data_IF_848023949525
#
_entry.id   IF_848023949525
#
_cell.length_a   1.000
_cell.length_b   1.000
_cell.length_c   1.000
_cell.angle_alpha   90.00
_cell.angle_beta   90.00
_cell.angle_gamma   90.00
#
_symmetry.space_group_name_H-M   'P 1'
#
loop_
_entity.id
_entity.type
_entity.pdbx_description
1 polymer ?
#
# COMPACT_ATOMS: atom_id res chain seq x y z
N UNK A 1 -14.35 -7.59 -17.57
CA UNK A 1 -14.27 -8.95 -18.28
C UNK A 1 -15.49 -8.31 -19.41
N UNK A 2 -14.59 -8.77 -20.54
CA UNK A 2 -15.14 -8.41 -21.92
C UNK A 2 -16.88 -9.48 -22.02
N UNK A 3 -17.78 -8.35 -22.42
CA UNK A 3 -19.21 -9.12 -22.68
C UNK A 3 -19.64 -9.59 -24.08
N UNK A 4 -18.39 -9.05 -25.23
CA UNK A 4 -18.74 -9.93 -26.33
C UNK A 4 -16.83 -10.44 -26.72
N UNK A 5 -16.96 -11.16 -27.54
CA UNK A 5 -15.45 -11.55 -28.30
C UNK A 5 -15.02 -10.19 -29.14
N UNK A 6 -13.66 -9.36 -29.00
CA UNK A 6 -12.93 -8.67 -29.14
C UNK A 6 -12.13 -9.28 -30.43
N UNK A 7 -11.97 -8.86 -31.68
CA UNK A 7 -10.62 -8.90 -32.50
C UNK A 7 -9.91 -8.85 -32.31
N UNK A 8 -8.24 -9.56 -32.40
CA UNK A 8 -7.32 -8.91 -32.60
C UNK A 8 -6.44 -9.53 -33.44
N UNK A 9 -5.28 -9.10 -33.91
CA UNK A 9 -4.75 -9.61 -34.52
C UNK A 9 -3.07 -10.09 -34.30
N UNK A 10 -2.97 -11.71 -34.31
CA UNK A 10 -2.34 -12.85 -34.01
C UNK A 10 -1.62 -13.77 -35.06
N UNK A 11 -0.53 -13.09 -35.60
CA UNK A 11 0.76 -13.84 -36.47
C UNK A 11 0.01 -12.74 -37.96
N UNK A 12 -0.43 -11.77 -37.68
CA UNK A 12 -1.28 -10.60 -39.24
C UNK A 12 -2.80 -11.19 -39.14
N UNK A 13 -3.21 -12.62 -38.60
CA UNK A 13 -4.31 -12.69 -38.90
C UNK A 13 -5.61 -12.62 -37.88
N UNK A 14 -7.06 -12.63 -38.02
CA UNK A 14 -7.79 -12.02 -37.10
C UNK A 14 -8.03 -12.64 -36.30
N UNK A 15 -7.75 -12.96 -34.99
CA UNK A 15 -8.78 -13.87 -33.86
C UNK A 15 -9.13 -13.17 -32.85
N UNK A 16 -10.30 -13.95 -32.51
CA UNK A 16 -11.84 -14.06 -31.59
C UNK A 16 -10.94 -14.09 -30.04
N UNK A 17 -10.78 -12.74 -29.18
CA UNK A 17 -10.56 -13.16 -27.98
C UNK A 17 -11.81 -12.90 -27.15
N UNK A 18 -12.20 -14.17 -26.46
CA UNK A 18 -13.56 -14.77 -26.00
C UNK A 18 -13.53 -14.00 -24.20
N UNK A 19 -14.98 -13.95 -23.85
CA UNK A 19 -15.45 -13.43 -22.26
C UNK A 19 -14.57 -14.77 -21.81
N UNK A 20 -14.39 -15.71 -22.24
CA UNK A 20 -14.19 -17.20 -21.45
C UNK A 20 -12.17 -16.88 -21.00
N UNK A 21 -11.57 -16.56 -22.22
CA UNK A 21 -10.28 -16.15 -22.05
C UNK A 21 -9.67 -15.33 -20.70
N UNK A 22 -10.47 -14.06 -20.96
CA UNK A 22 -10.34 -12.88 -20.12
C UNK A 22 -10.94 -13.34 -18.55
N UNK A 23 -12.12 -14.37 -18.45
CA UNK A 23 -12.33 -14.85 -17.01
C UNK A 23 -11.62 -15.78 -16.67
N UNK A 24 -10.80 -16.77 -17.55
CA UNK A 24 -10.05 -17.39 -16.64
C UNK A 24 -8.38 -16.69 -16.08
N UNK A 25 -7.81 -15.81 -17.34
CA UNK A 25 -6.92 -14.79 -17.07
C UNK A 25 -6.83 -13.77 -15.64
N UNK A 26 -7.99 -13.92 -15.71
CA UNK A 26 -8.58 -12.97 -14.08
C UNK A 26 -9.06 -13.63 -13.16
N UNK A 27 -9.49 -15.01 -13.37
CA UNK A 27 -9.59 -15.75 -12.09
C UNK A 27 -8.22 -16.03 -11.20
N UNK A 28 -7.33 -16.19 -12.86
CA UNK A 28 -5.46 -16.79 -11.80
C UNK A 28 -5.31 -15.71 -10.96
N UNK A 29 -5.13 -14.35 -11.42
CA UNK A 29 -4.83 -12.68 -11.29
C UNK A 29 -5.13 -12.63 -9.86
N UNK A 30 -6.56 -13.34 -9.99
CA UNK A 30 -7.15 -13.04 -8.48
C UNK A 30 -6.54 -14.33 -7.45
N UNK A 31 -6.27 -14.88 -7.88
CA UNK A 31 -5.80 -16.49 -6.80
C UNK A 31 -4.44 -16.23 -6.67
N UNK A 32 -3.65 -15.38 -6.91
CA UNK A 32 -2.30 -14.87 -6.53
C UNK A 32 -2.31 -14.38 -5.25
N UNK A 33 -3.39 -13.39 -4.65
CA UNK A 33 -3.51 -12.86 -4.06
C UNK A 33 -2.68 -11.43 -3.64
N UNK A 34 -1.86 -11.23 -4.89
CA UNK A 34 -1.07 -10.03 -4.82
C UNK A 34 -1.78 -8.66 -4.99
N UNK A 35 -1.74 -7.16 -4.44
CA UNK A 35 -2.50 -6.05 -5.04
C UNK A 35 -3.10 -6.27 -6.29
N UNK A 36 -4.06 -5.19 -6.56
CA UNK A 36 -4.45 -4.87 -7.82
C UNK A 36 -3.74 -4.93 -9.00
N UNK A 37 -2.78 -3.57 -8.40
CA UNK A 37 -1.62 -3.49 -10.00
C UNK A 37 -0.54 -4.24 -9.94
N UNK A 38 -0.38 -5.27 -8.85
CA UNK A 38 0.63 -5.97 -9.31
C UNK A 38 0.16 -7.25 -9.82
N UNK A 39 -0.71 -7.43 -9.91
CA UNK A 39 -1.67 -8.33 -10.35
C UNK A 39 -1.78 -8.43 -11.47
N UNK A 40 -1.96 -7.11 -12.08
CA UNK A 40 -1.89 -6.62 -13.67
C UNK A 40 -0.84 -7.62 -14.22
N UNK A 41 -0.18 -7.59 -14.41
CA UNK A 41 0.84 -8.73 -14.69
C UNK A 41 0.26 -9.85 -14.86
N UNK A 42 0.39 -10.63 -13.36
CA UNK A 42 0.09 -12.15 -13.88
C UNK A 42 -1.67 -11.77 -14.92
N UNK A 43 -2.15 -11.20 -14.81
CA UNK A 43 -3.24 -11.22 -16.09
C UNK A 43 -3.49 -11.20 -17.02
N UNK A 44 -2.18 -10.22 -17.55
CA UNK A 44 -1.25 -10.41 -18.79
C UNK A 44 -0.96 -11.30 -19.44
N UNK A 45 0.12 -11.68 -18.61
CA UNK A 45 0.85 -13.29 -19.02
C UNK A 45 -0.06 -14.27 -19.18
N UNK A 46 -1.28 -14.40 -18.19
CA UNK A 46 -2.27 -15.56 -18.00
C UNK A 46 -3.43 -15.35 -19.12
N UNK A 47 -3.32 -14.00 -19.78
CA UNK A 47 -4.16 -13.50 -21.43
C UNK A 47 -3.27 -13.98 -22.68
N UNK A 48 -2.11 -13.78 -22.56
CA UNK A 48 -1.52 -14.10 -23.42
C UNK A 48 -1.58 -15.27 -23.50
N UNK A 49 -1.15 -16.53 -22.62
CA UNK A 49 -1.53 -17.95 -22.56
C UNK A 49 -2.54 -18.20 -23.13
N UNK A 50 -3.75 -18.00 -22.19
CA UNK A 50 -5.05 -18.53 -22.99
C UNK A 50 -5.03 -18.11 -24.52
N UNK A 51 -4.75 -17.03 -25.30
CA UNK A 51 -4.82 -16.46 -26.70
C UNK A 51 -4.05 -17.58 -27.43
N UNK A 52 -2.85 -17.67 -26.99
CA UNK A 52 -1.68 -18.44 -27.47
C UNK A 52 -1.97 -20.45 -28.00
N UNK A 53 -2.80 -20.65 -26.42
CA UNK A 53 -3.55 -21.97 -26.88
C UNK A 53 -4.42 -22.26 -27.43
N UNK A 54 -5.12 -21.11 -27.66
CA UNK A 54 -6.33 -21.33 -27.97
C UNK A 54 -6.01 -21.00 -29.93
N UNK A 55 -5.49 -20.20 -29.96
CA UNK A 55 -4.89 -20.12 -31.42
C UNK A 55 -4.12 -21.17 -31.74
N UNK A 56 -3.12 -21.85 -31.32
CA UNK A 56 -2.25 -23.17 -31.65
C UNK A 56 -3.59 -24.16 -31.71
N UNK A 57 -4.22 -24.30 -30.89
CA UNK A 57 -5.99 -25.30 -31.29
C UNK A 57 -6.55 -24.95 -32.58
N UNK A 58 -6.69 -23.81 -33.18
CA UNK A 58 -7.74 -23.07 -34.09
C UNK A 58 -6.60 -23.35 -35.27
N UNK A 59 -5.17 -23.35 -35.69
CA UNK A 59 -4.46 -23.71 -36.68
C UNK A 59 -4.59 -25.27 -36.97
N UNK A 60 -4.43 -25.81 -36.29
CA UNK A 60 -4.80 -27.61 -36.24
C UNK A 60 -3.94 -28.15 -35.94
N UNK A 61 -4.41 -29.54 -35.44
CA UNK A 61 -3.43 -31.00 -35.32
C UNK A 61 -2.90 -31.15 -37.09
N UNK A 62 -1.64 -31.56 -37.03
CA UNK A 62 -1.04 -31.92 -38.26
C UNK A 62 -1.90 -33.22 -38.93
N UNK A 63 -2.54 -32.59 -40.13
CA UNK A 63 -3.21 -33.62 -41.31
C UNK A 63 -2.44 -35.45 -41.57
N UNK A 64 -1.43 -34.77 -40.97
CA UNK A 64 -0.69 -36.18 -41.39
C UNK A 64 -0.81 -37.00 -39.93
N UNK A 65 -0.76 -37.21 -38.99
CA UNK A 65 -0.82 -37.03 -37.71
C UNK A 65 -1.94 -37.26 -37.01
N UNK A 66 -3.40 -37.64 -37.50
CA UNK A 66 -4.54 -37.28 -36.92
C UNK A 66 -4.39 -38.08 -35.01
N UNK A 67 -3.90 -38.87 -35.41
CA UNK A 67 -3.71 -39.81 -33.59
C UNK A 67 -2.84 -39.08 -32.45
N UNK A 68 -2.27 -38.06 -33.03
CA UNK A 68 -1.18 -37.42 -31.97
C UNK A 68 -1.63 -35.84 -32.16
N UNK A 69 -2.24 -35.40 -31.22
CA UNK A 69 -2.84 -33.81 -31.08
C UNK A 69 -1.46 -33.40 -31.02
N UNK A 70 -0.51 -33.15 -32.19
CA UNK A 70 0.74 -32.34 -32.59
C UNK A 70 0.53 -31.28 -32.71
N UNK A 71 0.71 -30.64 -31.90
CA UNK A 71 0.35 -28.93 -32.49
C UNK A 71 1.69 -28.31 -33.72
N UNK A 72 1.01 -28.10 -34.69
CA UNK A 72 2.01 -27.15 -35.92
C UNK A 72 3.09 -26.17 -35.43
N UNK A 73 2.79 -26.26 -34.21
CA UNK A 73 4.20 -25.03 -33.77
C UNK A 73 4.66 -25.50 -32.74
N UNK A 74 6.44 -25.26 -33.05
CA UNK A 74 7.26 -25.63 -32.58
C UNK A 74 7.65 -25.05 -31.15
N UNK A 75 8.08 -26.08 -30.17
CA UNK A 75 8.71 -24.82 -29.41
C UNK A 75 9.08 -23.59 -29.20
N UNK A 76 9.69 -22.85 -30.14
CA UNK A 76 10.28 -21.58 -30.81
C UNK A 76 9.35 -21.29 -31.42
N UNK A 77 7.95 -21.28 -31.72
CA UNK A 77 7.11 -20.86 -32.22
C UNK A 77 6.15 -19.89 -31.26
N UNK A 78 5.97 -21.27 -30.25
CA UNK A 78 5.36 -20.85 -29.15
C UNK A 78 5.78 -19.38 -28.39
N UNK A 79 7.13 -19.87 -28.44
CA UNK A 79 7.85 -18.65 -27.20
C UNK A 79 8.06 -17.12 -28.45
N UNK A 80 7.82 -16.64 -29.54
CA UNK A 80 8.10 -15.80 -30.60
C UNK A 80 6.92 -15.21 -30.59
N UNK A 81 5.52 -16.17 -30.74
CA UNK A 81 4.06 -15.69 -30.72
C UNK A 81 3.46 -15.24 -29.17
N UNK A 82 4.49 -15.87 -27.91
CA UNK A 82 4.16 -15.41 -26.63
C UNK A 82 5.08 -14.37 -26.34
N UNK A 83 6.40 -13.93 -27.16
CA UNK A 83 6.77 -12.41 -27.05
C UNK A 83 6.02 -11.43 -27.77
N UNK A 84 5.67 -11.63 -28.77
CA UNK A 84 5.22 -10.31 -29.82
C UNK A 84 3.65 -10.45 -29.62
N UNK A 85 2.98 -11.60 -28.73
CA UNK A 85 1.65 -11.12 -28.17
C UNK A 85 1.84 -10.14 -26.79
N UNK A 86 2.90 -10.44 -26.15
CA UNK A 86 3.47 -9.73 -25.15
C UNK A 86 3.37 -8.33 -24.78
N UNK A 87 3.98 -8.15 -26.02
CA UNK A 87 4.66 -6.33 -26.85
C UNK A 87 3.12 -6.11 -27.44
N UNK A 88 2.52 -6.77 -27.93
CA UNK A 88 1.45 -6.53 -28.56
C UNK A 88 0.16 -5.30 -28.37
N UNK A 89 0.30 -3.80 -28.82
CA UNK A 89 -0.69 -3.22 -28.45
C UNK A 89 -1.98 -3.62 -28.02
N UNK A 90 -2.69 -4.07 -29.15
CA UNK A 90 -3.45 -4.73 -28.86
C UNK A 90 -4.21 -5.68 -28.01
N UNK A 91 -3.35 -6.09 -27.33
CA UNK A 91 -3.49 -7.11 -25.98
C UNK A 91 -3.46 -6.55 -25.18
N UNK A 92 -2.41 -5.06 -25.37
CA UNK A 92 -1.99 -4.18 -24.37
C UNK A 92 -3.63 -2.95 -23.91
N UNK A 93 -4.12 -2.69 -25.07
CA UNK A 93 -5.48 -1.88 -24.89
C UNK A 93 -6.58 -3.07 -24.40
N UNK A 94 -6.54 -4.37 -24.49
CA UNK A 94 -7.56 -5.41 -23.81
C UNK A 94 -7.22 -5.48 -21.95
N UNK A 95 -5.75 -5.13 -21.59
CA UNK A 95 -5.52 -5.31 -20.13
C UNK A 95 -6.23 -3.92 -20.04
N UNK A 96 -5.83 -3.24 -20.27
CA UNK A 96 -6.01 -1.43 -19.82
C UNK A 96 -7.68 -2.06 -19.72
N UNK A 97 -8.79 -2.34 -20.84
CA UNK A 97 -9.61 -1.87 -20.33
C UNK A 97 -10.27 -3.67 -19.42
N UNK A 98 -9.63 -4.25 -19.22
CA UNK A 98 -9.79 -5.54 -18.65
C UNK A 98 -9.73 -5.57 -16.89
N UNK A 99 -8.47 -4.87 -17.21
CA UNK A 99 -7.84 -4.72 -15.52
C UNK A 99 -7.04 -3.58 -15.26
N UNK A 100 -7.27 -2.36 -15.37
CA UNK A 100 -6.60 -1.32 -15.57
C UNK A 100 -5.70 -0.71 -14.19
N UNK A 101 -4.92 0.09 -14.70
CA UNK A 101 -3.93 0.47 -13.35
C UNK A 101 -4.92 1.56 -12.35
N UNK A 102 -5.31 1.57 -10.76
CA UNK A 102 -5.79 2.44 -10.42
C UNK A 102 -5.31 3.07 -9.06
N UNK A 103 -5.69 4.05 -9.05
CA UNK A 103 -4.59 4.77 -8.00
C UNK A 103 -5.86 5.12 -6.55
N UNK A 104 -5.45 5.20 -5.59
CA UNK A 104 -5.90 4.92 -3.99
C UNK A 104 -7.00 6.02 -4.41
N UNK A 105 -6.68 7.48 -4.54
CA UNK A 105 -7.62 8.37 -4.96
C UNK A 105 -9.03 8.01 -5.88
N UNK A 106 -8.58 8.11 -7.08
CA UNK A 106 -9.88 6.75 -8.04
C UNK A 106 -11.04 6.25 -7.42
N UNK A 107 -10.18 5.24 -6.70
CA UNK A 107 -11.09 4.19 -5.95
C UNK A 107 -12.01 4.69 -4.94
N UNK A 108 -11.16 5.50 -3.90
CA UNK A 108 -11.81 6.49 -2.87
C UNK A 108 -12.71 7.49 -3.08
N UNK A 109 -12.77 8.25 -4.71
CA UNK A 109 -13.39 9.08 -5.33
C UNK A 109 -14.82 8.38 -5.64
N UNK A 110 -14.11 7.32 -6.48
CA UNK A 110 -15.71 6.43 -7.26
C UNK A 110 -16.51 5.78 -6.39
N UNK A 111 -15.87 5.40 -4.75
CA UNK A 111 -16.70 4.82 -3.72
C UNK A 111 -17.67 5.89 -3.03
N UNK A 112 -17.51 7.07 -3.04
CA UNK A 112 -17.86 7.59 -2.29
C UNK A 112 -18.80 8.99 -2.98
N UNK A 113 -18.73 8.74 -4.51
CA UNK A 113 -19.18 9.61 -5.17
C UNK A 113 -20.34 8.89 -5.98
N UNK A 114 -20.22 7.73 -5.97
CA UNK A 114 -21.33 6.48 -6.78
C UNK A 114 -21.80 5.69 -5.65
N UNK A 115 -23.31 6.00 -5.47
CA UNK A 115 -23.90 5.54 -4.97
C UNK A 115 -24.30 3.68 -5.80
N UNK A 116 -24.45 3.54 -5.89
CA UNK A 116 -24.21 1.52 -6.84
C UNK A 116 -23.08 1.12 -6.57
N UNK A 117 -21.90 1.60 -6.07
CA UNK A 117 -20.54 1.24 -5.96
C UNK A 117 -20.56 0.95 -4.71
N UNK A 118 -20.45 2.14 -4.16
CA UNK A 118 -20.94 2.12 -1.96
C UNK A 118 -21.46 1.32 -1.83
N UNK A 119 -22.76 0.68 -2.36
CA UNK A 119 -23.66 -0.05 -1.66
C UNK A 119 -23.64 -1.41 -2.05
N UNK A 120 -23.02 -1.96 -3.67
CA UNK A 120 -22.06 -3.01 -3.67
C UNK A 120 -21.32 -2.97 -3.12
N UNK A 121 -20.24 -2.81 -2.52
CA UNK A 121 -19.22 -2.93 -1.68
C UNK A 121 -19.40 -2.79 -0.17
N UNK A 122 -20.65 -2.40 0.19
CA UNK A 122 -21.09 -2.58 1.55
C UNK A 122 -22.18 -3.39 2.17
N UNK A 123 -23.07 -4.03 0.96
CA UNK A 123 -24.58 -4.23 0.95
C UNK A 123 -24.83 -5.28 2.48
N UNK A 124 -23.65 -5.62 3.23
CA UNK A 124 -23.57 -5.99 4.49
C UNK A 124 -23.04 -5.75 5.37
N UNK A 125 -22.64 -4.35 4.93
CA UNK A 125 -22.00 -3.67 6.58
C UNK A 125 -22.70 -2.39 6.99
N UNK A 126 -23.21 -1.76 6.22
CA UNK A 126 -23.61 -0.08 5.99
C UNK A 126 -25.37 -0.33 6.12
N UNK A 127 -26.45 0.45 6.64
CA UNK A 127 -27.55 0.97 6.57
C UNK A 127 -27.50 2.17 5.54
N UNK A 128 -28.90 2.36 4.99
CA UNK A 128 -28.83 2.81 3.52
C UNK A 128 -28.72 4.53 4.24
N UNK A 129 -28.86 4.69 5.52
CA UNK A 129 -28.91 5.86 5.88
C UNK A 129 -27.16 6.26 6.11
N UNK A 130 -26.18 5.17 6.51
CA UNK A 130 -25.16 4.96 6.31
C UNK A 130 -24.67 5.61 5.09
N UNK A 131 -24.73 4.97 4.00
CA UNK A 131 -24.72 4.80 2.81
C UNK A 131 -24.91 6.98 2.15
N UNK A 132 -26.03 7.44 2.68
CA UNK A 132 -26.46 8.57 2.26
C UNK A 132 -25.62 9.31 3.32
N UNK A 133 -25.26 9.20 4.13
CA UNK A 133 -24.13 10.01 4.56
C UNK A 133 -22.48 9.74 4.70
N UNK A 134 -22.63 9.08 3.97
CA UNK A 134 -20.55 8.45 2.98
C UNK A 134 -21.05 9.53 1.64
N UNK A 135 -22.20 9.47 0.87
CA UNK A 135 -22.39 10.23 -0.43
C UNK A 135 -21.46 11.50 -0.32
N UNK A 136 -21.14 12.06 -1.30
CA UNK A 136 -19.96 13.15 -1.32
C UNK A 136 -20.11 13.64 -3.05
N UNK A 137 -20.54 14.91 -3.03
CA UNK A 137 -20.44 15.55 -4.71
C UNK A 137 -19.15 15.06 -5.44
N UNK A 138 -19.31 14.81 -6.70
CA UNK A 138 -18.65 14.61 -7.79
C UNK A 138 -17.34 16.03 -7.64
N UNK A 139 -16.25 15.64 -7.69
CA UNK A 139 -14.87 16.43 -7.37
C UNK A 139 -15.16 17.20 -5.79
N UNK A 140 -15.27 16.59 -5.07
CA UNK A 140 -15.17 17.24 -3.71
C UNK A 140 -14.01 16.69 -3.43
N UNK A 141 -13.29 17.67 -2.25
CA UNK A 141 -11.95 17.58 -2.32
C UNK A 141 -11.91 16.74 -1.36
N UNK A 142 -10.38 15.84 -0.76
CA UNK A 142 -10.31 15.35 0.05
C UNK A 142 -9.57 15.80 1.12
N UNK A 143 -10.06 15.38 2.70
CA UNK A 143 -9.74 15.66 3.68
C UNK A 143 -8.92 14.87 4.59
N UNK A 144 -8.69 15.84 5.80
CA UNK A 144 -7.67 14.92 6.63
C UNK A 144 -7.97 13.60 7.30
N UNK A 145 -9.24 13.30 7.03
CA UNK A 145 -10.19 12.03 7.61
C UNK A 145 -10.15 10.82 6.70
N UNK A 146 -10.07 11.49 5.49
CA UNK A 146 -9.64 10.35 4.40
C UNK A 146 -8.48 10.17 3.99
N UNK A 147 -7.57 10.71 4.64
CA UNK A 147 -6.16 9.86 4.64
C UNK A 147 -5.85 8.55 4.80
N UNK A 148 -6.24 7.99 5.67
CA UNK A 148 -6.17 6.75 5.95
C UNK A 148 -7.05 5.53 5.19
N UNK A 149 -8.22 5.81 4.69
CA UNK A 149 -8.47 5.21 3.85
C UNK A 149 -7.71 5.38 2.39
N UNK A 150 -7.25 6.28 2.38
CA UNK A 150 -6.51 6.46 0.91
C UNK A 150 -5.10 5.73 0.97
N UNK A 151 -4.72 5.70 2.29
CA UNK A 151 -3.55 4.21 2.80
C UNK A 151 -4.14 3.36 2.37
N UNK A 152 -5.30 2.74 2.92
CA UNK A 152 -5.49 1.59 3.03
C UNK A 152 -6.27 0.63 1.65
N UNK A 153 -6.61 2.29 0.99
CA UNK A 153 -6.78 1.95 -1.16
C UNK A 153 -5.27 1.45 -1.72
N UNK A 154 -4.32 2.35 -0.94
CA UNK A 154 -3.27 2.55 -1.69
C UNK A 154 -2.40 0.81 -1.40
N UNK A 155 -2.88 0.29 -0.16
CA UNK A 155 -2.18 -0.81 0.22
C UNK A 155 -2.56 -1.96 -0.58
N UNK A 156 -4.07 -2.11 -0.77
CA UNK A 156 -4.66 -2.92 -1.89
C UNK A 156 -4.23 -3.20 -2.88
N UNK A 157 -4.30 -1.72 -3.72
CA UNK A 157 -3.93 -1.84 -4.74
C UNK A 157 -3.06 -1.68 -5.11
N UNK A 158 -1.43 -1.44 -4.11
CA UNK A 158 -0.02 -1.55 -4.41
C UNK A 158 0.20 -0.74 -5.39
N UNK A 159 1.48 -0.72 -5.75
CA UNK A 159 2.19 0.12 -6.39
C UNK A 159 2.47 -0.10 -8.03
N UNK A 160 1.97 1.09 -8.81
CA UNK A 160 1.51 0.72 -10.29
C UNK A 160 2.93 0.26 -11.05
N UNK A 161 2.64 -0.78 -11.48
CA UNK A 161 4.40 -0.87 -12.26
C UNK A 161 4.72 0.52 -12.81
N UNK A 162 6.19 0.49 -12.71
CA UNK A 162 6.99 1.65 -13.24
C UNK A 162 6.89 1.44 -14.97
N UNK A 163 6.51 3.33 -15.62
CA UNK A 163 6.50 2.75 -16.68
C UNK A 163 7.24 2.57 -17.77
N UNK A 164 7.79 1.20 -17.97
CA UNK A 164 9.29 0.94 -18.71
C UNK A 164 9.68 2.62 -19.02
N UNK A 165 10.71 3.34 -18.94
CA UNK A 165 11.61 4.48 -19.52
C UNK A 165 11.72 3.61 -20.77
N UNK A 166 10.91 4.49 -22.00
CA UNK A 166 11.82 4.41 -23.28
C UNK A 166 13.28 5.24 -23.36
N UNK A 167 14.13 4.07 -24.29
CA UNK A 167 15.51 3.96 -23.29
C UNK A 167 15.85 5.04 -24.00
N UNK A 168 15.72 6.10 -23.78
CA UNK A 168 16.65 7.73 -24.37
C UNK A 168 17.87 7.57 -23.04
N UNK A 169 18.17 7.07 -22.27
CA UNK A 169 19.37 7.07 -21.45
C UNK A 169 19.89 5.45 -21.09
N UNK A 170 19.81 4.21 -22.18
CA UNK A 170 20.59 3.30 -22.16
C UNK A 170 21.75 3.07 -21.37
N UNK A 171 22.94 3.99 -22.13
CA UNK A 171 24.40 4.00 -21.75
C UNK A 171 24.49 4.54 -20.26
N UNK A 172 23.65 5.50 -19.71
CA UNK A 172 23.96 5.67 -18.66
C UNK A 172 22.96 5.19 -17.44
N UNK A 173 22.01 4.57 -17.75
CA UNK A 173 21.33 3.97 -16.66
C UNK A 173 22.31 2.36 -16.39
N UNK A 174 23.09 1.70 -17.26
CA UNK A 174 23.78 0.55 -17.39
C UNK A 174 24.60 0.90 -16.56
N UNK A 175 25.63 2.19 -16.77
CA UNK A 175 26.41 2.36 -15.99
C UNK A 175 26.33 2.69 -14.41
N UNK A 176 25.31 3.31 -14.25
CA UNK A 176 25.05 3.35 -12.82
C UNK A 176 24.59 2.14 -12.41
N UNK A 177 24.21 0.90 -12.82
CA UNK A 177 23.59 -0.49 -12.75
C UNK A 177 25.33 -1.19 -12.09
N UNK A 178 26.13 -0.90 -13.09
CA UNK A 178 27.20 -1.11 -13.28
C UNK A 178 27.34 -1.01 -11.78
N UNK A 179 27.92 0.22 -11.74
CA UNK A 179 28.69 1.00 -10.30
C UNK A 179 27.55 0.55 -9.20
N UNK A 180 26.71 0.48 -8.65
CA UNK A 180 25.54 0.09 -8.39
C UNK A 180 26.08 -1.74 -7.47
N UNK A 181 26.31 -2.44 -8.96
CA UNK A 181 26.73 -3.77 -8.43
C UNK A 181 28.66 -3.67 -8.14
N UNK A 182 29.32 -2.72 -8.27
CA UNK A 182 30.37 -2.42 -7.94
C UNK A 182 30.34 -2.27 -6.56
N UNK A 183 29.53 -1.48 -6.17
CA UNK A 183 29.13 -1.22 -4.64
C UNK A 183 28.99 -2.20 -3.56
N UNK A 184 27.99 -2.69 -4.21
CA UNK A 184 27.70 -3.92 -3.59
C UNK A 184 28.76 -5.37 -3.52
N UNK A 185 29.21 -5.65 -4.80
CA UNK A 185 30.81 -6.43 -4.89
C UNK A 185 31.51 -5.69 -3.36
N UNK A 186 31.66 -4.76 -3.34
CA UNK A 186 32.78 -4.24 -2.18
C UNK A 186 32.37 -4.30 -0.92
N UNK A 187 31.41 -4.10 -1.29
CA UNK A 187 30.25 -4.22 0.61
C UNK A 187 30.08 -5.88 1.18
N UNK A 188 29.98 -6.37 -0.07
CA UNK A 188 30.29 -8.23 0.49
C UNK A 188 31.62 -8.54 0.44
N UNK A 189 32.69 -8.40 -0.29
CA UNK A 189 34.01 -8.12 0.16
C UNK A 189 34.58 -7.72 1.40
N UNK A 190 33.76 -6.71 1.62
CA UNK A 190 34.47 -6.06 3.81
C UNK A 190 33.72 -6.61 4.55
N UNK A 191 32.53 -7.44 4.53
CA UNK A 191 31.74 -7.96 5.14
C UNK A 191 32.24 -9.28 5.52
N UNK A 192 33.12 -10.23 4.39
CA UNK A 192 33.97 -11.15 4.66
C UNK A 192 34.85 -10.94 4.99
N UNK A 193 35.48 -10.05 5.16
CA UNK A 193 36.60 -10.11 5.71
C UNK A 193 36.51 -9.29 7.61
N UNK A 194 35.38 -9.37 7.76
CA UNK A 194 35.17 -8.86 9.26
C UNK A 194 34.49 -10.26 9.95
N UNK A 195 34.45 -11.60 9.01
CA UNK A 195 33.80 -12.66 9.81
C UNK A 195 34.95 -13.98 9.74
N UNK A 196 35.90 -13.90 10.50
CA UNK A 196 36.96 -14.86 10.66
C UNK A 196 36.77 -15.43 12.07
N UNK A 197 35.79 -15.04 12.80
CA UNK A 197 35.59 -16.01 14.05
C UNK A 197 34.27 -16.51 14.33
N UNK A 198 33.97 -17.67 14.52
CA UNK A 198 33.28 -18.64 14.50
C UNK A 198 31.54 -18.08 15.90
N UNK A 199 30.71 -18.17 14.73
CA UNK A 199 29.51 -18.45 15.44
C UNK A 199 28.17 -18.27 14.25
N UNK A 200 27.72 -19.82 13.91
CA UNK A 200 26.71 -19.68 12.84
C UNK A 200 25.66 -18.86 13.46
N UNK A 201 24.85 -17.88 12.79
CA UNK A 201 23.63 -17.27 12.67
C UNK A 201 23.57 -16.85 11.57
N UNK A 202 22.59 -17.71 10.26
CA UNK A 202 22.36 -16.84 9.44
C UNK A 202 21.19 -15.63 9.48
N UNK A 203 22.31 -14.94 9.97
CA UNK A 203 21.59 -13.03 9.76
C UNK A 203 21.75 -13.10 8.54
N UNK A 204 20.61 -12.93 7.72
CA UNK A 204 20.34 -12.41 6.67
C UNK A 204 20.74 -10.41 6.35
N UNK A 205 22.17 -10.71 6.08
CA UNK A 205 22.70 -9.51 5.35
C UNK A 205 21.76 -8.52 4.61
N UNK A 206 21.95 -6.91 5.03
CA UNK A 206 21.22 -6.16 4.37
C UNK A 206 21.18 -5.88 2.99
N UNK A 207 22.32 -6.30 2.51
CA UNK A 207 22.91 -6.34 1.20
C UNK A 207 21.74 -7.37 0.47
N UNK A 208 21.77 -8.95 0.65
CA UNK A 208 21.02 -9.71 0.04
C UNK A 208 19.40 -9.62 0.02
N UNK A 209 19.01 -8.59 0.49
CA UNK A 209 17.69 -8.02 0.10
C UNK A 209 17.63 -6.35 -0.99
N UNK A 210 19.07 -6.11 -1.41
CA UNK A 210 19.25 -5.14 -2.25
C UNK A 210 19.55 -5.22 -3.61
N UNK A 211 18.90 -5.56 -4.37
CA UNK A 211 19.23 -5.71 -5.49
C UNK A 211 19.87 -4.38 -6.34
N UNK A 212 20.95 -4.72 -7.17
CA UNK A 212 21.68 -3.71 -7.63
C UNK A 212 20.92 -2.45 -8.65
N UNK A 213 19.52 -2.52 -9.48
CA UNK A 213 18.69 -2.37 -10.15
C UNK A 213 17.87 -1.06 -8.71
N UNK A 214 17.44 -1.42 -7.83
CA UNK A 214 17.11 -0.86 -6.70
C UNK A 214 18.29 0.05 -6.25
N UNK A 215 19.22 -0.07 -6.03
CA UNK A 215 20.21 0.72 -5.71
C UNK A 215 20.27 2.14 -6.56
N UNK A 216 20.87 1.34 -7.98
CA UNK A 216 20.90 2.84 -8.91
C UNK A 216 19.60 3.70 -9.27
N UNK A 217 18.62 2.95 -8.85
CA UNK A 217 16.81 3.20 -9.14
C UNK A 217 16.99 4.64 -8.00
N UNK A 218 17.24 4.23 -7.00
CA UNK A 218 17.57 5.59 -5.41
C UNK A 218 18.84 6.39 -5.48
N UNK A 219 19.38 6.02 -5.97
CA UNK A 219 20.88 7.05 -6.36
C UNK A 219 20.25 8.46 -7.85
N UNK A 220 19.57 7.46 -8.23
CA UNK A 220 19.66 8.93 -10.33
C UNK A 220 18.26 10.19 -9.43
N UNK A 221 17.80 9.75 -8.59
CA UNK A 221 16.23 10.53 -8.46
C UNK A 221 17.00 10.73 -6.63
N UNK A 222 17.55 11.10 -5.90
CA UNK A 222 17.57 11.37 -4.65
C UNK A 222 18.85 11.61 -3.97
N UNK A 223 19.61 12.52 -5.43
CA UNK A 223 20.82 13.62 -4.71
C UNK A 223 20.41 14.51 -4.16
N UNK A 224 19.38 15.05 -4.08
CA UNK A 224 19.17 16.85 -3.28
C UNK A 224 18.18 16.67 -2.65
N UNK A 225 17.35 15.07 -2.37
CA UNK A 225 16.55 15.58 -1.35
C UNK A 225 16.92 15.09 0.23
N UNK A 226 16.61 15.87 1.77
CA UNK A 226 17.07 15.62 2.87
C UNK A 226 15.69 14.18 3.22
N UNK A 227 16.78 13.38 4.36
CA UNK A 227 15.54 12.51 4.96
C UNK A 227 14.39 12.34 5.07
N UNK A 228 14.16 13.46 5.87
CA UNK A 228 12.70 13.54 5.45
C UNK A 228 12.17 14.01 4.30
N UNK A 229 12.50 14.97 3.95
CA UNK A 229 11.62 14.61 2.56
C UNK A 229 11.15 13.43 1.56
N UNK A 230 12.85 12.69 1.90
CA UNK A 230 12.47 11.07 1.12
C UNK A 230 11.65 10.23 1.51
N UNK A 231 11.28 10.75 3.32
CA UNK A 231 10.34 9.62 4.02
C UNK A 231 9.28 10.89 3.83
N UNK A 232 8.84 11.96 3.73
CA UNK A 232 7.06 11.90 3.42
C UNK A 232 6.80 11.65 2.07
N UNK A 233 7.90 11.16 1.07
CA UNK A 233 8.00 10.40 -0.41
C UNK A 233 7.21 9.65 -0.54
N UNK A 234 7.77 8.43 0.43
CA UNK A 234 7.91 6.93 0.05
C UNK A 234 6.87 6.60 1.18
N UNK A 235 5.44 6.54 0.44
CA UNK A 235 4.41 5.98 1.15
C UNK A 235 5.58 4.30 2.32
N UNK A 236 5.91 3.76 1.72
CA UNK A 236 6.46 2.09 2.71
C UNK A 236 7.79 2.80 3.49
N UNK A 237 8.11 3.85 3.78
CA UNK A 237 9.05 4.22 4.75
C UNK A 237 8.80 3.76 6.03
N UNK A 238 9.86 3.03 6.26
CA UNK A 238 9.04 2.32 7.95
C UNK A 238 10.14 3.54 9.06
N UNK A 239 9.73 4.03 10.35
CA UNK A 239 10.16 4.61 11.30
C UNK A 239 10.55 3.51 12.46
N UNK A 240 12.28 3.52 13.21
CA UNK A 240 12.43 2.86 14.00
C UNK A 240 11.81 3.01 15.33
N UNK A 241 11.29 4.14 15.65
CA UNK A 241 10.65 4.62 16.44
C UNK A 241 9.37 5.69 16.33
N UNK A 242 8.24 5.82 16.68
CA UNK A 242 7.09 6.53 16.14
C UNK A 242 7.06 7.33 17.69
N UNK A 243 6.59 8.56 17.38
CA UNK A 243 6.37 9.51 18.76
C UNK A 243 4.33 9.83 18.23
N UNK A 244 3.61 9.93 19.30
CA UNK A 244 2.47 9.64 18.71
C UNK A 244 1.48 10.88 20.09
N UNK A 245 1.68 12.30 19.46
CA UNK A 245 1.01 13.26 20.29
C UNK A 245 -0.80 13.37 19.96
N UNK A 246 -1.64 12.95 21.20
CA UNK A 246 -3.05 13.41 21.39
C UNK A 246 -3.48 11.91 20.68
N UNK A 247 -3.02 11.11 20.69
CA UNK A 247 -3.14 9.57 20.43
C UNK A 247 -4.90 9.46 20.25
N UNK A 248 -5.48 10.07 21.38
CA UNK A 248 -6.87 9.41 21.77
C UNK A 248 -7.97 9.89 20.18
N UNK A 249 -7.33 11.05 19.82
CA UNK A 249 -7.66 11.36 18.11
C UNK A 249 -8.03 10.42 17.01
N UNK A 250 -6.72 9.53 17.37
CA UNK A 250 -7.00 8.27 16.21
C UNK A 250 -7.96 6.96 15.84
N UNK A 251 -8.25 7.90 14.60
CA UNK A 251 -9.47 6.47 14.80
C UNK A 251 -9.02 5.30 14.58
N UNK A 252 -9.84 4.09 14.53
CA UNK A 252 -8.89 2.46 14.22
C UNK A 252 -8.43 2.21 12.59
N UNK A 253 -8.41 3.39 11.55
CA UNK A 253 -7.87 2.97 10.25
C UNK A 253 -6.93 4.15 10.54
N UNK A 254 -6.68 5.17 11.12
CA UNK A 254 -5.51 6.25 11.39
C UNK A 254 -4.65 5.17 12.10
N UNK A 255 -4.77 4.31 13.29
CA UNK A 255 -4.46 3.40 14.39
C UNK A 255 -3.12 2.43 12.85
N UNK A 256 -4.33 1.63 12.42
CA UNK A 256 -3.82 0.72 11.14
C UNK A 256 -2.71 1.33 10.32
N UNK A 257 -2.95 2.75 9.89
CA UNK A 257 -2.05 3.67 8.47
C UNK A 257 -0.59 3.51 9.56
N UNK A 258 -1.02 4.37 10.65
CA UNK A 258 0.79 4.23 12.07
C UNK A 258 1.28 3.29 12.11
N UNK A 259 0.42 1.81 12.54
CA UNK A 259 1.18 0.95 12.44
C UNK A 259 1.72 0.44 11.27
N UNK A 260 1.40 0.26 9.94
CA UNK A 260 2.40 -0.06 9.12
C UNK A 260 3.65 0.86 9.12
N UNK A 261 3.84 2.09 9.83
CA UNK A 261 4.86 3.09 9.52
C UNK A 261 6.05 2.56 10.77
N UNK A 262 5.19 1.58 11.57
CA UNK A 262 5.92 1.28 12.55
C UNK A 262 6.49 -0.32 12.67
N UNK A 263 6.91 -1.40 11.55
CA UNK A 263 7.18 -2.82 11.62
C UNK A 263 7.44 -3.11 13.01
N UNK A 264 8.51 -2.93 13.96
CA UNK A 264 8.69 -3.48 14.41
C UNK A 264 8.12 -2.64 16.10
N UNK A 265 6.77 -2.02 16.26
CA UNK A 265 5.79 -1.67 16.77
C UNK A 265 6.60 -0.74 18.12
N UNK A 266 8.07 -0.45 17.43
CA UNK A 266 8.63 0.79 19.24
C UNK A 266 8.14 2.07 18.92
N UNK A 267 6.90 2.10 19.82
CA UNK A 267 6.12 3.45 19.76
C UNK A 267 6.49 4.08 21.30
N UNK A 268 6.08 5.37 21.07
CA UNK A 268 5.71 6.25 22.33
C UNK A 268 4.19 7.18 22.18
N UNK A 269 3.50 7.29 23.21
CA UNK A 269 1.69 6.99 22.42
C UNK A 269 1.71 8.03 23.83
N UNK A 270 1.21 9.09 23.02
CA UNK A 270 0.66 10.29 24.94
C UNK A 270 -0.33 10.85 23.61
N UNK A 271 -1.25 10.96 25.00
CA UNK A 271 -2.89 11.45 24.89
C UNK A 271 -3.66 11.18 26.31
N UNK A 272 -5.21 11.59 26.45
CA UNK A 272 -5.78 11.53 27.02
C UNK A 272 -7.31 10.91 26.50
N UNK A 273 -7.19 10.51 26.97
CA UNK A 273 -9.13 9.44 26.45
C UNK A 273 -10.06 10.04 26.88
N UNK A 274 -9.98 10.66 27.76
CA UNK A 274 -11.04 12.07 28.51
C UNK A 274 -10.93 13.40 27.46
N UNK A 275 -10.19 12.90 26.88
CA UNK A 275 -9.90 14.86 25.90
C UNK A 275 -10.70 14.16 24.33
N UNK A 276 -11.16 13.34 24.20
CA UNK A 276 -11.34 13.24 22.27
C UNK A 276 -12.37 13.90 21.89
N UNK A 277 -12.29 14.64 20.93
CA UNK A 277 -13.35 15.14 20.34
C UNK A 277 -13.92 14.78 19.27
N UNK A 278 -13.26 13.52 18.71
CA UNK A 278 -13.31 12.57 17.79
C UNK A 278 -14.25 11.44 17.99
N UNK A 279 -15.50 11.14 17.44
CA UNK A 279 -16.31 10.46 17.88
C UNK A 279 -15.67 8.61 17.30
N UNK A 280 -15.44 8.66 16.61
CA UNK A 280 -14.27 7.69 16.31
C UNK A 280 -12.66 7.62 16.87
N UNK A 281 -12.87 8.20 17.66
CA UNK A 281 -11.27 8.15 18.41
C UNK A 281 -11.28 7.30 19.92
N UNK A 282 -10.06 6.81 20.29
CA UNK A 282 -10.01 6.61 21.48
C UNK A 282 -10.71 6.12 22.85
N UNK A 283 -11.59 5.25 23.07
CA UNK A 283 -12.43 5.34 24.30
C UNK A 283 -11.30 4.87 25.28
N UNK A 284 -10.83 4.18 25.33
CA UNK A 284 -9.68 2.68 26.01
C UNK A 284 -8.19 2.64 25.36
N UNK A 285 -7.15 2.86 25.67
CA UNK A 285 -5.91 2.43 25.14
C UNK A 285 -5.81 0.58 25.06
N UNK A 286 -6.74 0.05 25.64
CA UNK A 286 -6.89 -1.38 25.68
C UNK A 286 -7.56 -1.76 23.88
N UNK A 287 -8.04 -0.71 23.85
CA UNK A 287 -9.21 -1.07 22.32
C UNK A 287 -8.05 -1.00 21.36
N UNK A 288 -7.06 0.12 21.21
CA UNK A 288 -6.55 0.81 19.84
C UNK A 288 -5.97 0.04 19.76
N UNK A 289 -5.08 -0.58 20.89
CA UNK A 289 -3.50 -1.47 20.79
C UNK A 289 -3.71 -2.67 20.99
N UNK A 290 -4.27 -3.47 21.83
CA UNK A 290 -4.57 -4.91 21.76
C UNK A 290 -4.70 -5.61 20.46
N UNK A 291 -5.32 -5.21 18.67
CA UNK A 291 -5.37 -5.85 17.95
C UNK A 291 -3.68 -5.23 17.28
N UNK A 292 -3.09 -4.85 17.70
CA UNK A 292 -1.74 -5.02 17.06
C UNK A 292 -0.71 -5.37 17.78
N UNK A 293 -0.63 -4.85 19.40
CA UNK A 293 0.72 -5.50 20.10
C UNK A 293 0.60 -6.05 21.48
N UNK A 294 -0.86 -6.71 21.56
CA UNK A 294 -1.27 -7.23 22.57
C UNK A 294 -1.07 -7.01 23.95
N UNK A 295 -0.56 -7.44 24.57
CA UNK A 295 -0.22 -7.20 26.24
C UNK A 295 1.10 -6.27 26.20
N UNK A 296 2.04 -6.44 25.51
CA UNK A 296 3.37 -6.02 24.72
C UNK A 296 3.50 -4.41 24.45
N UNK A 297 2.30 -3.64 25.81
CA UNK A 297 3.12 -2.12 26.24
C UNK A 297 2.57 -1.82 27.82
N UNK A 298 3.27 -1.00 27.97
CA UNK A 298 3.53 -0.27 29.49
C UNK A 298 2.80 1.12 29.62
N UNK A 299 1.58 1.25 30.46
CA UNK A 299 0.85 2.36 30.65
C UNK A 299 1.59 2.90 31.71
N UNK A 300 1.99 4.74 31.94
CA UNK A 300 2.79 6.07 32.52
C UNK A 300 0.95 6.92 32.17
N UNK A 301 0.60 6.83 33.98
CA UNK A 301 0.14 7.95 33.85
C UNK A 301 0.45 9.10 34.80
N UNK A 302 0.73 10.74 34.05
CA UNK A 302 0.98 11.81 34.61
C UNK A 302 -0.14 12.25 35.72
N UNK A 303 0.62 12.18 36.56
CA UNK A 303 0.08 12.46 38.24
C UNK A 303 0.26 14.09 38.42
N UNK A 304 1.05 14.64 37.43
CA UNK A 304 1.39 16.45 37.86
C UNK A 304 0.97 17.21 36.86
N UNK A 305 0.01 17.98 37.08
CA UNK A 305 -0.34 19.28 36.10
C UNK A 305 0.34 20.31 36.20
N UNK A 306 1.62 21.08 35.51
CA UNK A 306 2.30 22.67 35.85
C UNK A 306 1.12 23.36 34.99
N UNK A 307 0.63 23.12 34.47
CA UNK A 307 0.26 24.27 33.26
C UNK A 307 -0.98 25.04 33.46
N UNK A 308 -2.09 24.04 34.06
CA UNK A 308 -3.80 24.35 34.61
C UNK A 308 -3.62 24.34 36.04
N UNK A 309 -3.91 26.19 36.35
CA UNK A 309 -4.14 26.10 38.08
C UNK A 309 -4.73 25.56 38.55
N UNK A 310 -4.69 25.54 39.68
CA UNK A 310 -5.35 24.04 40.99
C UNK A 310 -7.25 24.85 40.78
N UNK A 311 -7.44 26.22 40.25
CA UNK A 311 -8.91 26.32 40.75
C UNK A 311 -9.88 25.74 39.37
N UNK A 312 -8.83 26.02 38.14
CA UNK A 312 -9.60 25.30 36.88
C UNK A 312 -9.83 23.86 36.74
N UNK A 313 -8.76 23.66 37.50
CA UNK A 313 -8.57 21.92 37.48
C UNK A 313 -9.68 21.60 38.19
N UNK A 314 -9.99 22.23 39.29
CA UNK A 314 -11.03 21.84 40.74
C UNK A 314 -12.39 22.08 39.86
N UNK A 315 -12.74 22.85 39.21
CA UNK A 315 -13.93 23.42 38.74
C UNK A 315 -14.16 22.26 37.06
N UNK A 316 -13.24 21.49 36.49
CA UNK A 316 -13.38 20.42 35.90
C UNK A 316 -13.63 19.34 36.55
N UNK A 317 -13.33 18.92 37.91
CA UNK A 317 -13.01 18.03 38.32
C UNK A 317 -15.06 16.82 38.42
N UNK A 318 -16.19 17.80 38.61
CA UNK A 318 -17.51 17.00 37.97
C UNK A 318 -17.55 16.39 36.68
N UNK A 319 -16.96 17.63 35.72
CA UNK A 319 -17.27 16.85 34.50
C UNK A 319 -15.96 15.88 34.05
N UNK A 320 -15.11 16.11 34.27
CA UNK A 320 -14.35 14.63 34.05
C UNK A 320 -14.86 13.48 35.15
N UNK A 321 -15.53 13.91 36.34
CA UNK A 321 -16.22 12.41 37.17
C UNK A 321 -17.70 11.99 36.31
N UNK A 322 -17.75 12.79 35.27
CA UNK A 322 -19.51 12.43 34.31
C UNK A 322 -18.65 11.10 33.12
N UNK A 323 -17.22 11.51 32.73
CA UNK A 323 -16.69 11.31 31.66
C UNK A 323 -16.55 9.83 32.22
N UNK A 324 -15.08 10.21 33.07
CA UNK A 324 -14.97 8.97 33.42
C UNK A 324 -15.02 8.70 35.02
N UNK A 325 -15.76 7.94 35.80
CA UNK A 325 -15.80 7.87 37.21
C UNK A 325 -14.50 7.39 37.74
N UNK A 326 -13.43 6.80 37.46
CA UNK A 326 -12.30 5.70 37.64
C UNK A 326 -11.14 6.80 37.47
N UNK A 327 -11.26 8.19 36.64
CA UNK A 327 -10.55 8.64 36.63
C UNK A 327 -9.58 9.39 37.56
N UNK A 328 -8.28 9.51 37.78
CA UNK A 328 -7.74 10.29 38.96
C UNK A 328 -7.34 11.72 38.47
N UNK A 329 -7.81 12.57 38.91
CA UNK A 329 -7.15 14.15 38.50
C UNK A 329 -5.48 14.74 38.92
N UNK A 330 -5.19 15.01 38.35
CA UNK A 330 -4.02 15.55 38.04
C UNK A 330 -3.59 16.46 39.22
N UNK A 331 -3.04 16.45 39.88
CA UNK A 331 -2.20 17.24 41.21
C UNK A 331 -2.18 18.57 40.15
N UNK A 332 -2.73 19.73 40.37
CA UNK A 332 -2.11 20.86 40.04
C UNK A 332 -1.24 21.51 41.13
N UNK A 333 0.26 22.02 40.17
CA UNK A 333 1.20 22.78 41.22
C UNK A 333 1.16 24.45 40.64
N UNK A 334 0.30 24.82 39.39
CA UNK A 334 0.19 25.89 38.90
C UNK A 334 -0.92 27.02 39.42
N UNK A 335 -0.26 27.98 40.12
CA UNK A 335 -0.97 28.89 40.69
C UNK A 335 -1.29 29.75 39.94
N UNK A 336 -2.24 30.45 40.22
CA UNK A 336 -3.31 31.25 39.06
C UNK A 336 -2.82 32.80 38.68
N UNK A 337 -1.80 33.23 39.83
CA UNK A 337 -1.03 34.35 39.80
C UNK A 337 0.32 34.36 39.31
N UNK A 338 0.80 32.97 38.91
CA UNK A 338 2.03 32.42 38.68
C UNK A 338 2.30 32.62 36.95
N UNK A 339 1.21 33.06 36.32
CA UNK A 339 1.77 33.22 34.45
C UNK A 339 1.75 34.33 34.33
N UNK A 340 2.72 35.06 34.33
CA UNK A 340 2.78 36.66 33.75
C UNK A 340 1.95 36.51 31.70
N UNK A 341 1.05 37.32 31.78
CA UNK A 341 0.27 37.56 30.70
C UNK A 341 1.75 37.57 29.20
N UNK A 342 1.38 37.29 28.22
CA UNK A 342 2.37 37.40 27.40
C UNK A 342 2.37 39.24 27.01
N UNK A 343 1.88 39.57 27.78
CA UNK A 343 1.20 41.51 27.31
C UNK A 343 1.99 42.20 28.28
N UNK A 344 2.72 41.32 29.53
CA UNK A 344 3.33 42.06 30.48
C UNK A 344 4.84 42.05 30.43
N UNK A 345 5.18 42.00 29.40
CA UNK A 345 7.04 41.48 28.65
C UNK A 345 6.87 42.74 27.61
#
# INVERSE_FOLDING_TARGET
VLAEPVTIRVDGAPFAVTPQMTRRARGRARASRRPHNRARQIFHDKLVEEIVNAYAAEIGTDPTQPDRPGLLLSASDYADLTEDLLNSPEVQALVEDNWPILTAPQVVERLLTDRRHLEEASHTILSDDDVDYLLRAKDSPFTVPDVPLLDEAAEQLGRPPRPRKATAGGENWQQMVEDAQAALDILKASASMEFEDESDSEILAAYDIIDAHHLADRHSHQEFLTTAERAAQDREWAFGHVIIDEAQELSPMAWRMVMRRSPNRWMTIVGDTAQTSNPAGVERWEDALSPYVKNRWRSFTLSVNYRTPAQIMEASSGVLAEINPTAQQPRSICLLYTSPSPRDV
#
